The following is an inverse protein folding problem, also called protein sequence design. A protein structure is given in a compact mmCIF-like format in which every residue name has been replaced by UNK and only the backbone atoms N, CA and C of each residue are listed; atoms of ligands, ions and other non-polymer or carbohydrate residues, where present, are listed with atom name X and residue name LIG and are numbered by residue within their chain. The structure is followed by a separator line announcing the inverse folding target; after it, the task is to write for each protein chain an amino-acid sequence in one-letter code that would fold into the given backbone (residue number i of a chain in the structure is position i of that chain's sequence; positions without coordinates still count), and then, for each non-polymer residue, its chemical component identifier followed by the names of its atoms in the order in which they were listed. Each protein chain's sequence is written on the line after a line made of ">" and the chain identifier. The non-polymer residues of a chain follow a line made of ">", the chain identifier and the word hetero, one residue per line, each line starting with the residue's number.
data_IF_360501063371
#
_entry.id   IF_360501063371
#
_cell.length_a   1.000
_cell.length_b   1.000
_cell.length_c   1.000
_cell.angle_alpha   90.00
_cell.angle_beta   90.00
_cell.angle_gamma   90.00
#
_symmetry.space_group_name_H-M   'P 1'
#
loop_
_entity.id
_entity.type
_entity.pdbx_description
1 polymer ?
#
# COMPACT_ATOMS: atom_id res chain seq x y z
N UNK A 1 -25.41 50.17 -80.31
CA UNK A 1 -25.88 49.87 -81.39
C UNK A 1 -24.91 48.44 -81.69
N UNK A 2 -25.32 47.44 -82.18
CA UNK A 2 -25.11 45.85 -81.90
C UNK A 2 -25.52 45.05 -80.89
N UNK A 3 -26.80 44.65 -81.07
CA UNK A 3 -27.26 43.65 -81.83
C UNK A 3 -26.50 42.32 -82.16
N UNK A 4 -27.09 41.03 -82.01
CA UNK A 4 -27.99 40.24 -82.00
C UNK A 4 -27.47 38.64 -81.81
N UNK A 5 -28.13 37.75 -80.42
CA UNK A 5 -28.53 36.56 -80.46
C UNK A 5 -27.76 35.30 -81.54
N UNK A 6 -27.88 33.98 -80.89
CA UNK A 6 -28.17 33.09 -80.23
C UNK A 6 -27.46 31.40 -80.97
N UNK A 7 -27.20 30.59 -79.56
CA UNK A 7 -27.08 29.20 -80.39
C UNK A 7 -27.19 28.48 -79.10
N UNK A 8 -28.53 27.32 -78.94
CA UNK A 8 -28.69 26.48 -78.59
C UNK A 8 -28.05 25.54 -78.77
N UNK A 9 -27.88 24.24 -78.46
CA UNK A 9 -28.07 22.70 -78.50
C UNK A 9 -27.03 22.11 -77.54
N UNK A 10 -27.75 21.47 -77.21
CA UNK A 10 -28.05 19.53 -76.45
C UNK A 10 -26.73 19.12 -76.70
N UNK A 11 -26.69 18.42 -75.24
CA UNK A 11 -26.87 17.37 -74.40
C UNK A 11 -26.01 16.10 -74.60
N UNK A 12 -25.52 15.66 -73.63
CA UNK A 12 -24.83 14.61 -73.51
C UNK A 12 -24.89 14.23 -71.85
N UNK A 13 -25.81 13.81 -71.41
CA UNK A 13 -26.08 12.94 -70.09
C UNK A 13 -24.99 12.42 -69.60
N UNK A 14 -23.94 12.42 -69.54
CA UNK A 14 -22.52 11.28 -69.28
C UNK A 14 -22.99 10.94 -67.72
N UNK A 15 -23.49 10.13 -67.37
CA UNK A 15 -23.38 9.22 -66.10
C UNK A 15 -21.96 8.82 -65.99
N UNK A 16 -21.60 9.75 -65.09
CA UNK A 16 -20.08 9.59 -64.14
C UNK A 16 -20.28 8.56 -63.00
N UNK A 17 -19.85 7.12 -63.29
CA UNK A 17 -19.79 6.46 -62.57
C UNK A 17 -18.68 6.70 -61.54
N UNK A 18 -18.70 7.11 -60.53
CA UNK A 18 -17.56 7.63 -59.41
C UNK A 18 -17.18 6.69 -58.38
N UNK A 19 -16.60 5.19 -59.43
CA UNK A 19 -16.03 4.39 -57.68
C UNK A 19 -15.20 5.07 -56.71
N UNK A 20 -15.25 5.11 -55.46
CA UNK A 20 -14.76 5.65 -54.35
C UNK A 20 -13.39 5.34 -54.19
N UNK A 21 -12.38 6.02 -54.39
CA UNK A 21 -11.02 5.97 -54.23
C UNK A 21 -10.71 5.35 -52.71
N UNK A 22 -9.74 4.16 -52.82
CA UNK A 22 -9.61 4.18 -51.22
C UNK A 22 -9.23 4.64 -50.79
N UNK A 23 -9.65 4.97 -49.54
CA UNK A 23 -8.91 6.13 -48.51
C UNK A 23 -7.24 5.42 -48.11
N UNK A 24 -6.34 6.26 -49.20
CA UNK A 24 -5.20 5.96 -48.27
C UNK A 24 -4.76 6.18 -46.92
N UNK A 25 -4.92 5.60 -46.15
CA UNK A 25 -4.77 5.95 -45.13
C UNK A 25 -3.01 5.55 -44.72
N UNK A 26 -1.92 7.17 -44.13
CA UNK A 26 -0.39 6.36 -44.26
C UNK A 26 -0.25 6.66 -43.18
N UNK A 27 0.15 5.22 -42.15
CA UNK A 27 0.38 4.93 -41.27
C UNK A 27 1.79 4.94 -41.09
N UNK A 28 2.36 6.44 -40.57
CA UNK A 28 4.30 6.58 -40.25
C UNK A 28 3.92 5.36 -39.36
N UNK A 29 5.06 4.64 -38.91
CA UNK A 29 5.45 3.54 -38.47
C UNK A 29 6.21 4.57 -37.69
N UNK A 30 5.80 4.49 -36.08
CA UNK A 30 7.15 5.84 -35.35
C UNK A 30 8.33 4.45 -35.28
N UNK A 31 9.37 4.94 -34.99
CA UNK A 31 10.66 4.56 -34.60
C UNK A 31 10.68 4.53 -33.55
N UNK A 32 10.79 3.03 -32.70
CA UNK A 32 11.16 3.32 -31.26
C UNK A 32 12.16 3.97 -30.82
N UNK A 33 12.21 5.06 -29.92
CA UNK A 33 13.73 5.31 -29.67
C UNK A 33 14.54 4.52 -29.34
N UNK A 34 15.59 4.95 -28.83
CA UNK A 34 16.74 3.81 -28.40
C UNK A 34 16.21 3.45 -27.37
N UNK A 35 16.37 1.80 -26.87
CA UNK A 35 16.14 1.73 -25.21
C UNK A 35 16.98 2.46 -24.31
N UNK A 36 16.17 2.78 -23.36
CA UNK A 36 16.84 4.04 -22.17
C UNK A 36 17.75 2.96 -21.80
N UNK A 37 18.98 4.14 -21.23
CA UNK A 37 20.31 3.61 -20.36
C UNK A 37 19.56 2.84 -19.10
N UNK A 38 20.24 1.16 -18.80
CA UNK A 38 19.84 0.65 -17.78
C UNK A 38 20.73 1.75 -16.67
N UNK A 39 18.79 2.12 -15.87
CA UNK A 39 19.32 2.94 -14.46
C UNK A 39 20.26 2.32 -13.69
N UNK A 40 21.10 3.28 -13.14
CA UNK A 40 21.58 2.95 -11.85
C UNK A 40 21.00 1.81 -10.90
N UNK A 41 21.71 0.44 -11.03
CA UNK A 41 20.65 -0.34 -9.96
C UNK A 41 20.16 0.36 -9.29
N UNK A 42 18.46 -0.19 -8.82
CA UNK A 42 18.07 1.03 -8.38
C UNK A 42 18.36 0.74 -6.08
N UNK A 43 18.00 1.68 -5.57
CA UNK A 43 18.34 1.25 -4.19
C UNK A 43 17.08 0.24 -4.05
N UNK A 44 17.67 -0.62 -3.56
CA UNK A 44 16.43 -2.08 -2.79
C UNK A 44 15.51 -0.96 -2.15
N UNK A 45 14.28 -1.58 -3.21
CA UNK A 45 12.78 -0.95 -3.07
C UNK A 45 12.45 -0.74 -1.54
N UNK A 46 11.50 0.04 -1.23
CA UNK A 46 11.13 0.15 0.17
C UNK A 46 11.20 -1.37 0.51
N UNK A 47 11.24 -1.38 2.22
CA UNK A 47 10.84 -2.58 2.85
C UNK A 47 9.47 -3.06 2.70
N UNK A 48 8.92 -3.95 2.46
CA UNK A 48 7.52 -4.62 2.23
C UNK A 48 6.28 -4.40 3.23
N UNK A 49 6.61 -3.10 4.16
CA UNK A 49 5.74 -2.98 5.00
C UNK A 49 4.65 -2.56 4.69
N UNK A 50 3.30 -2.75 5.30
CA UNK A 50 1.78 -2.62 5.12
C UNK A 50 2.17 -1.78 6.22
N UNK A 51 2.36 -0.66 5.96
CA UNK A 51 1.90 0.33 7.14
C UNK A 51 0.56 1.47 6.76
N UNK A 52 0.23 1.51 7.82
CA UNK A 52 -1.32 2.61 7.38
C UNK A 52 -1.46 3.28 8.50
N UNK A 53 -1.72 4.53 8.35
CA UNK A 53 -1.85 5.63 9.06
C UNK A 53 -3.40 5.65 9.57
N UNK A 54 -3.15 5.96 10.75
CA UNK A 54 -4.80 6.07 12.08
C UNK A 54 -4.67 7.35 12.73
N UNK A 55 -6.36 7.23 13.17
CA UNK A 55 -6.46 8.11 14.74
C UNK A 55 -5.70 7.55 15.68
N UNK A 56 -4.79 8.02 16.48
CA UNK A 56 -4.68 7.70 17.90
C UNK A 56 -5.64 8.15 18.96
N UNK A 57 -6.66 7.12 19.77
CA UNK A 57 -7.51 6.97 20.31
C UNK A 57 -7.33 7.89 21.99
N UNK A 58 -5.72 7.34 22.39
CA UNK A 58 -4.91 7.62 23.19
C UNK A 58 -3.36 8.77 22.87
N UNK A 59 -3.29 8.65 24.24
CA UNK A 59 -1.53 8.78 23.90
C UNK A 59 -0.84 7.24 23.84
N UNK A 60 -0.16 7.47 22.46
CA UNK A 60 0.64 6.45 21.76
C UNK A 60 2.15 6.12 22.03
N UNK A 61 3.02 5.76 22.86
CA UNK A 61 4.23 5.80 22.47
C UNK A 61 4.63 5.16 20.53
N UNK A 62 6.08 5.07 20.11
CA UNK A 62 6.33 3.99 19.01
C UNK A 62 6.26 2.45 19.83
N UNK A 63 6.61 1.60 18.65
CA UNK A 63 6.73 0.25 18.90
C UNK A 63 6.18 -0.33 20.40
N UNK A 64 4.92 -0.08 20.10
CA UNK A 64 3.41 -0.50 20.87
C UNK A 64 2.68 -1.30 19.97
N UNK A 65 1.95 -2.60 20.44
CA UNK A 65 0.81 -3.40 20.02
C UNK A 65 -0.65 -2.52 20.30
N UNK A 66 -1.32 -2.31 19.16
CA UNK A 66 -2.74 -1.13 19.28
C UNK A 66 -3.44 -2.56 18.39
N UNK A 67 -4.56 -1.97 19.03
CA UNK A 67 -5.70 -2.41 18.38
C UNK A 67 -6.30 -1.46 17.79
N UNK A 68 -7.44 -1.35 17.20
CA UNK A 68 -8.54 -0.53 16.15
C UNK A 68 -9.89 -0.44 16.48
N UNK A 69 -10.63 0.49 17.01
CA UNK A 69 -11.68 0.33 17.55
C UNK A 69 -12.28 1.77 17.10
N UNK A 70 -13.45 2.21 16.29
CA UNK A 70 -14.31 2.67 15.53
C UNK A 70 -13.67 3.93 15.26
N UNK A 71 -12.72 3.50 14.22
CA UNK A 71 -11.60 4.71 13.61
C UNK A 71 -10.62 5.22 14.34
N UNK A 72 -10.38 4.62 15.37
CA UNK A 72 -8.96 5.30 16.90
C UNK A 72 -7.87 3.98 16.93
N UNK A 73 -7.27 4.18 17.68
CA UNK A 73 -6.11 3.22 17.51
C UNK A 73 -5.85 3.67 19.37
N UNK A 74 -5.64 2.13 20.08
CA UNK A 74 -5.60 2.43 21.23
C UNK A 74 -4.21 0.97 21.38
N UNK A 75 -4.05 1.22 22.99
CA UNK A 75 -3.26 0.06 23.47
C UNK A 75 -3.69 -1.00 23.45
N UNK A 76 -3.20 -2.73 23.23
CA UNK A 76 -4.09 -3.56 23.65
C UNK A 76 -2.95 -4.30 24.73
N UNK A 77 -3.59 -5.10 25.52
CA UNK A 77 -3.14 -5.49 26.39
C UNK A 77 -3.14 -7.19 26.19
N UNK A 78 -2.66 -8.32 26.77
CA UNK A 78 -2.64 -9.69 26.50
C UNK A 78 -4.04 -10.04 27.24
N UNK A 79 -4.18 -8.98 28.10
CA UNK A 79 -5.84 -9.38 29.38
C UNK A 79 -7.16 -8.67 28.89
N UNK A 80 -6.67 -8.07 27.61
CA UNK A 80 -8.01 -7.58 27.27
C UNK A 80 -9.33 -8.17 26.02
N UNK A 81 -9.85 -9.00 27.10
CA UNK A 81 -10.69 -9.74 26.27
C UNK A 81 -11.55 -9.12 25.77
N UNK A 82 -11.99 -7.77 25.47
CA UNK A 82 -13.08 -6.93 25.08
C UNK A 82 -12.59 -6.93 23.69
N UNK A 83 -10.97 -6.79 23.37
CA UNK A 83 -10.57 -5.92 22.46
C UNK A 83 -9.29 -6.89 21.63
N UNK A 84 -9.01 -8.02 21.99
CA UNK A 84 -8.08 -8.79 21.49
C UNK A 84 -7.93 -9.07 20.10
N UNK A 85 -9.43 -9.37 19.67
CA UNK A 85 -9.60 -10.27 18.42
C UNK A 85 -9.32 -8.50 17.22
N UNK A 86 -9.52 -7.45 17.59
CA UNK A 86 -9.33 -6.46 17.25
C UNK A 86 -8.15 -5.39 16.90
N UNK A 87 -6.67 -6.37 17.37
CA UNK A 87 -5.44 -6.46 17.41
C UNK A 87 -5.32 -5.82 15.83
N UNK A 88 -4.46 -4.65 15.68
CA UNK A 88 -4.24 -4.21 14.11
C UNK A 88 -2.94 -4.32 13.58
N UNK A 89 -2.01 -4.14 14.97
CA UNK A 89 -0.59 -3.79 14.57
C UNK A 89 0.50 -3.29 15.40
N UNK A 90 2.07 -2.61 15.00
CA UNK A 90 2.61 -1.82 15.66
C UNK A 90 2.91 -0.60 15.53
N UNK A 91 2.46 0.21 16.37
CA UNK A 91 3.08 1.72 16.02
C UNK A 91 4.46 1.66 16.12
N UNK A 92 4.67 2.77 14.97
CA UNK A 92 5.59 2.92 14.41
C UNK A 92 6.59 4.82 14.60
N UNK A 93 5.26 5.41 15.20
CA UNK A 93 5.44 7.00 15.04
C UNK A 93 4.61 6.64 16.76
N UNK A 94 5.14 7.99 17.39
CA UNK A 94 4.50 8.54 18.61
C UNK A 94 3.24 9.29 18.02
N UNK A 95 2.43 9.15 19.05
CA UNK A 95 1.10 10.75 18.74
C UNK A 95 0.56 10.75 20.27
N UNK A 96 0.19 11.78 20.08
CA UNK A 96 -0.81 12.41 21.09
C UNK A 96 -2.31 11.64 20.72
N UNK A 97 -3.57 11.52 21.73
CA UNK A 97 -4.72 11.41 21.05
C UNK A 97 -5.42 12.50 20.36
N UNK A 98 -5.68 11.71 19.57
CA UNK A 98 -6.31 12.42 18.02
C UNK A 98 -5.53 12.81 17.20
N UNK A 99 -4.59 12.24 16.95
CA UNK A 99 -3.24 12.82 16.01
C UNK A 99 -2.78 11.74 15.49
N UNK A 100 -2.58 12.11 14.22
CA UNK A 100 -2.18 10.98 13.21
C UNK A 100 -1.05 9.87 13.95
N UNK A 101 -1.48 8.66 13.55
CA UNK A 101 -0.06 7.54 14.42
C UNK A 101 -0.30 6.62 13.05
N UNK A 102 1.17 6.25 12.34
CA UNK A 102 1.75 5.33 11.93
C UNK A 102 1.55 3.77 12.47
N UNK A 103 0.80 2.52 12.08
CA UNK A 103 1.04 1.28 12.65
C UNK A 103 1.57 0.31 11.25
N UNK A 104 2.24 -0.49 11.57
CA UNK A 104 3.12 -1.21 10.41
C UNK A 104 2.51 -3.02 10.99
N UNK A 105 1.42 -3.55 9.77
CA UNK A 105 0.92 -4.45 9.97
C UNK A 105 1.89 -5.96 9.42
N UNK A 106 2.94 -5.70 9.55
CA UNK A 106 3.38 -7.19 8.85
C UNK A 106 5.31 -6.32 7.84
N UNK A 107 6.21 -6.96 8.42
CA UNK A 107 7.18 -6.60 7.38
C UNK A 107 8.58 -7.04 9.03
N UNK A 108 9.53 -6.74 8.18
CA UNK A 108 10.21 -6.09 9.57
C UNK A 108 10.37 -4.59 10.06
N UNK A 109 10.64 -4.64 11.06
CA UNK A 109 10.82 -4.01 12.46
C UNK A 109 12.07 -3.37 12.53
N UNK A 110 12.89 -2.42 12.89
CA UNK A 110 14.29 -2.37 13.54
C UNK A 110 14.92 -1.05 14.26
N UNK A 111 14.74 -1.45 15.63
CA UNK A 111 15.21 -0.56 16.79
C UNK A 111 16.42 -1.03 17.12
N UNK A 112 17.67 0.13 17.76
CA UNK A 112 18.43 -0.08 17.71
C UNK A 112 18.60 -0.07 19.84
N UNK A 113 17.47 0.28 20.49
CA UNK A 113 17.09 0.27 21.79
C UNK A 113 16.63 -1.18 21.90
N UNK A 114 16.77 -2.16 21.40
CA UNK A 114 16.19 -3.62 21.57
C UNK A 114 17.86 -3.97 21.79
N UNK A 115 17.23 -4.91 22.55
CA UNK A 115 18.38 -6.69 23.08
C UNK A 115 17.79 -7.86 22.72
N UNK A 116 17.04 -7.86 21.71
CA UNK A 116 16.24 -9.69 21.92
C UNK A 116 17.76 -10.37 22.01
N UNK A 117 16.91 -11.42 21.68
CA UNK A 117 17.82 -12.74 21.07
C UNK A 117 16.79 -13.31 20.20
N UNK A 118 17.56 -14.33 18.90
CA UNK A 118 16.95 -14.37 17.86
C UNK A 118 15.83 -15.39 18.46
N UNK A 119 14.63 -15.53 18.18
CA UNK A 119 13.63 -16.06 18.21
C UNK A 119 11.97 -15.69 19.01
N UNK A 120 11.34 -16.16 19.32
CA UNK A 120 9.92 -15.78 19.34
C UNK A 120 9.58 -14.31 19.80
N UNK A 121 8.91 -13.27 19.45
CA UNK A 121 8.19 -12.22 20.03
C UNK A 121 6.58 -12.37 20.68
N UNK A 122 6.19 -11.75 21.61
CA UNK A 122 4.61 -11.96 22.19
C UNK A 122 4.56 -10.75 22.29
N UNK A 123 3.12 -10.03 22.19
CA UNK A 123 2.15 -8.96 23.09
C UNK A 123 2.75 -9.46 24.58
N UNK A 124 2.98 -7.85 25.24
CA UNK A 124 3.47 -7.75 26.58
C UNK A 124 2.17 -6.51 26.72
N UNK A 125 2.41 -6.38 28.12
CA UNK A 125 1.54 -5.83 29.31
C UNK A 125 1.34 -4.21 28.27
N UNK A 126 0.34 -3.48 28.17
CA UNK A 126 0.19 -1.74 27.72
C UNK A 126 0.72 -2.29 25.94
N UNK A 127 0.92 -3.17 25.45
CA UNK A 127 1.04 -2.96 23.70
C UNK A 127 2.92 -3.58 24.04
N UNK A 128 3.43 -4.04 25.10
CA UNK A 128 4.71 -3.66 24.63
C UNK A 128 5.15 -5.35 24.18
N UNK A 129 6.72 -5.21 23.55
CA UNK A 129 7.06 -6.43 22.88
C UNK A 129 8.25 -6.95 23.87
N UNK A 130 7.80 -8.40 23.94
CA UNK A 130 8.38 -9.47 25.16
C UNK A 130 8.89 -10.37 24.36
N UNK A 131 9.81 -10.80 25.05
CA UNK A 131 10.46 -12.77 24.68
C UNK A 131 9.99 -13.43 26.03
N UNK A 132 9.25 -13.04 26.58
CA UNK A 132 8.52 -14.25 27.73
C UNK A 132 7.10 -13.87 27.24
N UNK A 133 6.62 -15.57 27.02
CA UNK A 133 5.24 -15.28 26.69
C UNK A 133 4.36 -15.36 27.98
N UNK A 134 3.22 -14.99 27.51
CA UNK A 134 2.00 -14.44 29.23
C UNK A 134 1.81 -16.20 29.73
N UNK A 135 1.67 -15.91 30.73
CA UNK A 135 1.44 -17.69 31.61
C UNK A 135 -0.32 -17.47 31.92
N UNK A 136 -1.27 -16.37 31.42
CA UNK A 136 -2.32 -16.36 31.49
C UNK A 136 -3.21 -15.12 30.48
N UNK A 137 -4.50 -15.45 30.14
CA UNK A 137 -4.69 -14.44 29.25
C UNK A 137 -4.36 -14.64 28.13
N UNK A 138 -4.19 -13.56 27.13
CA UNK A 138 -4.09 -14.19 25.47
C UNK A 138 -2.09 -14.43 25.45
N UNK A 139 -2.37 -15.37 24.79
CA UNK A 139 -0.79 -15.73 23.91
C UNK A 139 -1.14 -15.32 22.79
N UNK A 140 -0.53 -14.21 22.12
CA UNK A 140 -0.53 -13.59 20.75
C UNK A 140 0.86 -13.44 20.33
N UNK A 141 1.26 -14.19 19.50
CA UNK A 141 3.09 -13.76 19.13
C UNK A 141 2.69 -13.12 17.89
N UNK A 142 3.30 -11.88 17.96
CA UNK A 142 3.33 -10.90 17.03
C UNK A 142 4.71 -10.88 15.88
N UNK A 143 5.27 -12.08 16.65
CA UNK A 143 6.58 -12.21 15.23
C UNK A 143 8.09 -12.86 15.49
N UNK A 144 9.20 -12.94 15.26
CA UNK A 144 10.46 -12.89 15.61
C UNK A 144 11.59 -12.38 15.46
N UNK A 145 12.74 -12.14 16.73
CA UNK A 145 13.34 -11.49 16.50
C UNK A 145 14.52 -12.10 15.37
N UNK A 146 15.13 -11.67 14.77
CA UNK A 146 16.01 -12.42 13.96
C UNK A 146 17.48 -11.74 14.13
N UNK A 147 17.17 -10.89 14.52
CA UNK A 147 18.76 -10.18 15.34
C UNK A 147 18.41 -9.60 17.08
N UNK A 148 19.65 -8.55 17.78
CA UNK A 148 19.03 -8.21 18.80
C UNK A 148 18.31 -6.78 18.26
N UNK A 149 18.35 -6.21 17.32
CA UNK A 149 17.02 -5.30 16.77
C UNK A 149 16.28 -5.48 16.07
N UNK A 150 16.66 -6.59 15.56
CA UNK A 150 15.20 -6.57 14.49
C UNK A 150 14.08 -8.00 14.48
N UNK A 151 13.00 -7.11 14.43
CA UNK A 151 12.15 -8.20 14.22
C UNK A 151 10.79 -8.13 13.21
N UNK A 152 10.73 -9.63 12.87
CA UNK A 152 10.05 -9.59 11.94
C UNK A 152 8.72 -9.85 11.81
N UNK A 153 7.44 -9.01 11.94
CA UNK A 153 6.22 -9.42 12.12
C UNK A 153 5.71 -10.14 11.05
N UNK A 154 4.67 -11.10 12.04
CA UNK A 154 3.98 -12.29 11.54
C UNK A 154 2.84 -12.40 12.54
N UNK A 155 2.31 -11.60 12.83
CA UNK A 155 0.87 -11.89 14.24
C UNK A 155 0.13 -12.98 14.10
N UNK A 156 0.45 -13.84 15.10
CA UNK A 156 -0.38 -14.89 14.84
C UNK A 156 -1.96 -14.37 15.56
N UNK A 157 -2.71 -15.95 15.79
CA UNK A 157 -4.19 -15.49 16.10
C UNK A 157 -4.26 -16.01 17.56
N UNK A 158 -5.16 -15.15 18.78
CA UNK A 158 -4.87 -15.12 20.13
C UNK A 158 -5.33 -16.64 20.38
N UNK A 159 -4.61 -16.86 21.49
CA UNK A 159 -4.93 -18.46 22.11
C UNK A 159 -4.70 -18.05 23.73
N UNK A 160 -6.14 -18.27 24.04
CA UNK A 160 -6.16 -18.46 25.67
C UNK A 160 -5.59 -19.30 26.41
N UNK A 161 -5.13 -18.47 27.41
CA UNK A 161 -4.45 -19.42 28.55
C UNK A 161 -5.12 -19.61 29.84
N UNK A 162 -5.59 -20.75 30.49
CA UNK A 162 -6.03 -20.73 31.39
C UNK A 162 -5.25 -20.47 32.87
#
# INVERSE_FOLDING_TARGET
>A
MSCDLPVIVVDDEHCIVVEPEPEVLVVTAGDQGPPGGKGADGAPGPAGGATVQRTAGETLSALRTVYELDGSVFLLAPDDEDHIDLLLGITITAAGAGSPVNVQLIGALDDDAWSFIPGPVWLGASGSLTQIPPTSGFDVRIGSAVSTSRVTLNIEEPVWLD
#
